data_IF_597974808183
#
_entry.id   IF_597974808183
#
_cell.length_a   1.000
_cell.length_b   1.000
_cell.length_c   1.000
_cell.angle_alpha   90.00
_cell.angle_beta   90.00
_cell.angle_gamma   90.00
#
_symmetry.space_group_name_H-M   'P 1'
#
loop_
_entity.id
_entity.type
_entity.pdbx_description
1 polymer ?
#
# COMPACT_ATOMS: atom_id res chain seq x y z
N UNK A 1 37.82 25.84 -22.63
CA UNK A 1 37.36 24.38 -22.41
C UNK A 1 37.46 24.12 -21.65
N UNK A 2 37.38 23.77 -20.22
CA UNK A 2 37.82 23.41 -19.14
C UNK A 2 37.96 22.18 -19.17
N UNK A 3 38.85 21.07 -18.90
CA UNK A 3 39.23 19.77 -18.87
C UNK A 3 37.96 18.73 -18.05
N UNK A 4 37.70 19.75 -16.92
CA UNK A 4 36.37 19.01 -16.17
C UNK A 4 34.86 19.00 -17.40
N UNK A 5 34.86 19.66 -18.26
CA UNK A 5 33.87 19.72 -19.07
C UNK A 5 34.28 18.58 -20.08
N UNK A 6 35.62 18.16 -20.54
CA UNK A 6 35.82 16.94 -21.54
C UNK A 6 36.03 15.86 -20.95
N UNK A 7 35.57 15.76 -19.63
CA UNK A 7 35.61 14.28 -19.11
C UNK A 7 34.70 13.62 -18.36
N UNK A 8 33.60 15.28 -18.33
CA UNK A 8 31.93 15.24 -18.42
C UNK A 8 31.61 14.32 -19.24
N UNK A 9 31.95 14.99 -20.49
CA UNK A 9 31.41 14.24 -22.03
C UNK A 9 32.37 12.90 -22.23
N UNK A 10 33.39 13.02 -22.08
CA UNK A 10 33.39 11.30 -22.58
C UNK A 10 32.74 10.82 -21.02
N UNK A 11 32.91 10.50 -20.21
CA UNK A 11 31.95 9.53 -19.42
C UNK A 11 30.27 9.70 -19.61
N UNK A 12 29.99 10.40 -20.20
CA UNK A 12 28.19 10.42 -20.58
C UNK A 12 28.48 9.59 -22.28
N UNK A 13 29.74 10.02 -22.67
CA UNK A 13 29.45 9.14 -24.24
C UNK A 13 29.61 7.47 -23.70
N UNK A 14 30.62 7.54 -23.02
CA UNK A 14 30.89 5.97 -22.46
C UNK A 14 29.89 4.99 -21.97
N UNK A 15 28.99 6.05 -21.19
CA UNK A 15 27.41 5.25 -20.83
C UNK A 15 26.72 5.52 -21.79
N UNK A 16 26.72 6.41 -22.82
CA UNK A 16 26.01 6.16 -24.17
C UNK A 16 27.02 5.21 -24.72
N UNK A 17 27.69 4.34 -24.93
CA UNK A 17 28.28 3.19 -25.69
C UNK A 17 28.03 2.11 -24.83
N UNK A 18 27.64 1.79 -23.69
CA UNK A 18 27.09 0.84 -22.93
C UNK A 18 25.68 0.87 -23.32
N UNK A 19 25.12 -0.03 -23.99
CA UNK A 19 23.96 -0.39 -24.94
C UNK A 19 22.67 -0.35 -23.33
N UNK A 20 22.21 1.28 -22.93
CA UNK A 20 21.45 1.69 -21.89
C UNK A 20 20.14 1.48 -23.06
N UNK A 21 19.25 0.62 -22.49
CA UNK A 21 17.88 0.41 -22.45
C UNK A 21 16.99 1.89 -22.38
N UNK A 22 17.85 2.90 -21.65
CA UNK A 22 17.58 4.35 -21.18
C UNK A 22 17.10 5.29 -22.30
N UNK A 23 15.93 5.98 -22.18
CA UNK A 23 15.90 7.31 -22.83
C UNK A 23 16.93 7.97 -23.14
N UNK A 24 17.32 8.52 -23.66
CA UNK A 24 19.14 9.59 -23.96
C UNK A 24 18.69 10.95 -22.77
N UNK A 25 17.14 11.09 -22.95
CA UNK A 25 16.55 12.16 -22.39
C UNK A 25 16.29 12.00 -20.86
N UNK A 26 16.14 10.50 -20.69
CA UNK A 26 15.91 10.42 -19.15
C UNK A 26 17.10 10.65 -18.40
N UNK A 27 18.50 9.99 -19.34
CA UNK A 27 19.32 9.77 -18.76
C UNK A 27 20.14 11.02 -18.39
N UNK A 28 19.72 12.41 -19.42
CA UNK A 28 20.30 13.76 -19.58
C UNK A 28 19.42 14.65 -18.24
N UNK A 29 18.38 14.33 -18.40
CA UNK A 29 17.26 14.72 -16.93
C UNK A 29 17.63 14.24 -15.84
N UNK A 30 18.47 13.05 -15.45
CA UNK A 30 18.75 12.46 -14.39
C UNK A 30 20.29 13.11 -13.85
N UNK A 31 21.21 13.57 -14.93
CA UNK A 31 22.38 14.53 -14.60
C UNK A 31 22.32 16.40 -14.57
N UNK A 32 20.93 16.42 -14.79
CA UNK A 32 20.78 17.92 -14.37
C UNK A 32 20.25 17.46 -12.92
N UNK A 33 19.12 16.70 -12.64
CA UNK A 33 18.76 16.75 -11.57
C UNK A 33 19.54 15.91 -9.92
N UNK A 34 20.54 15.06 -10.33
CA UNK A 34 21.43 15.06 -9.03
C UNK A 34 22.62 15.15 -9.96
N UNK A 35 23.78 15.02 -8.62
CA UNK A 35 25.54 14.95 -9.24
C UNK A 35 25.32 13.91 -9.55
N UNK A 36 26.38 13.87 -10.65
CA UNK A 36 26.89 12.81 -11.74
C UNK A 36 27.65 11.67 -10.96
N UNK A 37 27.86 11.55 -9.64
CA UNK A 37 27.92 10.14 -8.99
C UNK A 37 26.91 9.60 -8.97
N UNK A 38 25.77 10.13 -8.19
CA UNK A 38 24.47 9.76 -8.21
C UNK A 38 23.22 9.26 -9.39
N UNK A 39 23.77 9.70 -10.45
CA UNK A 39 22.90 9.79 -11.38
C UNK A 39 23.76 9.12 -12.36
N UNK A 40 24.77 8.88 -12.15
CA UNK A 40 25.11 7.21 -12.98
C UNK A 40 25.43 6.12 -12.25
N UNK A 41 25.16 6.35 -10.67
CA UNK A 41 24.93 5.23 -9.97
C UNK A 41 23.51 4.58 -10.49
N UNK A 42 22.41 5.67 -10.07
CA UNK A 42 21.43 5.51 -10.55
C UNK A 42 20.75 4.78 -11.95
N UNK A 43 21.61 5.27 -13.08
CA UNK A 43 21.47 4.77 -14.33
C UNK A 43 21.65 3.56 -14.67
N UNK A 44 22.94 3.10 -13.91
CA UNK A 44 24.05 1.60 -13.68
C UNK A 44 22.95 0.87 -13.16
N UNK A 45 22.05 1.33 -11.52
CA UNK A 45 21.67 0.08 -11.19
C UNK A 45 20.34 -0.16 -12.13
N UNK A 46 19.33 0.94 -13.15
CA UNK A 46 18.18 0.70 -13.69
C UNK A 46 18.40 0.02 -14.56
N UNK A 47 20.07 -0.28 -14.91
CA UNK A 47 20.07 -1.32 -16.23
C UNK A 47 21.10 -2.40 -15.96
N UNK A 48 21.53 -2.75 -14.83
CA UNK A 48 21.99 -4.09 -14.04
C UNK A 48 21.65 -5.01 -12.78
N UNK A 49 21.16 -4.26 -12.01
CA UNK A 49 20.53 -5.22 -11.16
C UNK A 49 18.99 -5.18 -11.06
N UNK A 50 19.00 -6.85 -10.51
CA UNK A 50 17.59 -7.08 -10.44
C UNK A 50 16.72 -6.36 -9.15
N UNK A 51 14.90 -6.02 -9.65
CA UNK A 51 13.92 -6.10 -8.62
C UNK A 51 14.51 -6.64 -7.46
N UNK A 52 14.21 -5.43 -5.98
CA UNK A 52 14.39 -6.49 -4.84
C UNK A 52 13.09 -6.85 -4.57
N UNK A 53 13.05 -8.35 -3.89
CA UNK A 53 11.91 -8.58 -3.85
C UNK A 53 11.57 -8.52 -2.24
N UNK A 54 10.10 -7.56 -1.48
CA UNK A 54 10.24 -7.54 -0.02
C UNK A 54 8.85 -7.93 0.24
N UNK A 55 8.70 -8.09 1.41
CA UNK A 55 6.97 -8.50 2.13
C UNK A 55 6.78 -7.82 3.54
N UNK A 56 5.86 -7.80 3.43
CA UNK A 56 5.31 -6.67 5.21
C UNK A 56 4.07 -7.52 5.87
N UNK A 57 4.44 -8.15 6.91
CA UNK A 57 3.39 -8.80 7.88
C UNK A 57 2.00 -8.09 8.04
N UNK A 58 1.15 -8.98 8.20
CA UNK A 58 -0.49 -8.09 9.02
C UNK A 58 0.01 -8.37 10.22
N UNK A 59 0.53 -7.66 11.06
CA UNK A 59 0.92 -7.66 12.68
C UNK A 59 -0.52 -8.17 13.61
N UNK A 60 -1.88 -8.46 12.66
CA UNK A 60 -2.95 -9.28 13.36
C UNK A 60 -3.23 -10.50 13.02
N UNK A 61 -2.22 -11.03 12.18
CA UNK A 61 -2.49 -12.17 11.56
C UNK A 61 -1.05 -12.97 11.65
N UNK A 62 0.06 -12.23 11.46
CA UNK A 62 1.40 -12.90 11.74
C UNK A 62 2.65 -12.58 12.39
N UNK A 63 2.98 -12.72 13.25
CA UNK A 63 4.43 -12.15 14.15
C UNK A 63 5.71 -12.38 13.34
N UNK A 64 6.32 -11.66 13.38
CA UNK A 64 8.13 -11.44 13.16
C UNK A 64 8.78 -12.45 13.57
N UNK A 65 8.29 -13.00 14.58
CA UNK A 65 9.05 -14.30 15.53
C UNK A 65 8.30 -15.36 15.01
N UNK A 66 7.08 -15.45 14.47
CA UNK A 66 6.70 -17.07 13.65
C UNK A 66 7.51 -16.84 12.52
N UNK A 67 8.00 -15.81 11.33
CA UNK A 67 8.33 -15.91 10.71
C UNK A 67 9.66 -16.17 10.63
N UNK A 68 10.49 -15.22 11.62
CA UNK A 68 12.12 -15.35 12.37
C UNK A 68 12.40 -16.91 12.22
N UNK A 69 11.65 -17.77 13.02
CA UNK A 69 11.82 -19.16 13.57
C UNK A 69 11.93 -19.72 12.14
N UNK A 70 11.06 -19.87 11.31
CA UNK A 70 11.38 -20.36 10.03
C UNK A 70 12.40 -20.08 9.00
N UNK A 71 12.86 -18.57 9.30
CA UNK A 71 13.78 -18.00 7.89
C UNK A 71 14.42 -17.31 9.25
N UNK A 72 15.29 -17.61 9.62
CA UNK A 72 16.22 -16.50 10.69
C UNK A 72 17.01 -15.62 9.58
N UNK A 73 17.30 -15.60 8.73
CA UNK A 73 18.80 -14.92 7.80
C UNK A 73 17.24 -14.11 7.14
N UNK A 74 16.01 -13.74 7.51
CA UNK A 74 15.31 -12.50 6.56
C UNK A 74 16.36 -11.32 6.97
N UNK A 75 16.26 -10.21 6.17
CA UNK A 75 16.52 -9.11 6.41
C UNK A 75 15.57 -8.35 6.53
N UNK A 76 15.31 -7.28 8.12
CA UNK A 76 14.19 -6.56 8.11
C UNK A 76 14.40 -5.23 7.33
N UNK A 77 13.42 -4.35 6.71
CA UNK A 77 13.20 -3.48 5.87
C UNK A 77 13.46 -2.31 7.20
N UNK A 78 14.36 -1.49 6.98
CA UNK A 78 14.93 -0.53 8.29
C UNK A 78 13.74 0.40 8.56
N UNK A 79 12.91 0.46 7.70
CA UNK A 79 11.89 2.18 8.12
C UNK A 79 10.26 1.73 8.09
N UNK A 80 10.09 0.03 8.05
CA UNK A 80 8.71 -0.46 8.05
C UNK A 80 9.02 -1.54 9.14
N UNK A 81 8.37 -1.40 10.32
CA UNK A 81 8.24 -2.85 11.58
C UNK A 81 7.69 -3.47 10.32
N UNK A 82 8.11 -5.02 10.57
CA UNK A 82 6.89 -6.75 10.09
C UNK A 82 7.24 -6.55 8.73
N UNK A 83 8.74 -5.72 8.18
CA UNK A 83 8.59 -5.75 6.83
C UNK A 83 10.34 -6.15 6.44
N UNK A 84 10.34 -7.27 5.43
CA UNK A 84 11.41 -8.24 5.48
C UNK A 84 11.80 -8.50 3.93
N UNK A 85 13.59 -8.05 3.34
CA UNK A 85 13.46 -8.79 2.18
C UNK A 85 13.61 -9.84 1.79
N UNK A 86 13.31 -10.55 1.03
CA UNK A 86 13.69 -11.94 0.27
C UNK A 86 14.53 -12.07 -0.39
N UNK A 87 15.51 -13.62 -0.30
CA UNK A 87 16.93 -13.43 -1.42
C UNK A 87 16.61 -13.59 -2.65
N UNK A 88 14.96 -14.51 -2.93
CA UNK A 88 14.73 -14.69 -4.15
C UNK A 88 13.13 -14.26 -3.89
N UNK A 89 12.33 -14.52 -5.68
CA UNK A 89 10.92 -13.82 -5.59
C UNK A 89 10.53 -15.79 -5.80
N UNK A 90 9.75 -16.05 -4.80
CA UNK A 90 9.24 -17.39 -4.69
C UNK A 90 7.70 -17.42 -5.14
N UNK A 91 7.28 -18.33 -5.32
CA UNK A 91 5.80 -18.35 -5.91
C UNK A 91 4.72 -18.33 -5.44
N UNK A 92 5.02 -16.79 -4.67
CA UNK A 92 3.26 -16.44 -3.69
C UNK A 92 2.19 -16.91 -4.03
N UNK A 93 1.37 -17.04 -5.19
CA UNK A 93 0.24 -17.39 -5.44
C UNK A 93 -0.13 -18.84 -4.37
N UNK A 94 1.15 -19.87 -4.75
CA UNK A 94 0.90 -21.00 -4.00
C UNK A 94 0.85 -21.21 -2.19
N UNK A 95 0.86 -19.85 -1.74
CA UNK A 95 0.95 -19.37 0.10
C UNK A 95 -0.11 -18.95 -0.28
N UNK A 96 -0.99 -20.29 0.42
CA UNK A 96 -2.49 -19.85 1.15
C UNK A 96 -2.41 -18.64 2.30
N UNK A 97 -1.29 -18.38 2.94
CA UNK A 97 -1.20 -17.33 3.90
C UNK A 97 -1.36 -16.10 2.88
N UNK A 98 -0.57 -15.97 1.88
CA UNK A 98 -0.70 -15.07 1.27
C UNK A 98 -2.47 -14.21 0.89
N UNK A 99 -3.38 -15.33 0.55
CA UNK A 99 -4.32 -15.28 0.31
C UNK A 99 -5.57 -15.38 1.75
N UNK A 100 -4.80 -15.56 2.34
CA UNK A 100 -5.55 -15.61 4.30
C UNK A 100 -4.84 -13.85 4.74
N UNK A 101 -4.44 -13.14 3.65
CA UNK A 101 -3.93 -11.87 3.85
C UNK A 101 -3.01 -11.97 5.29
N UNK A 102 -2.51 -13.06 5.73
CA UNK A 102 -1.29 -12.95 6.05
C UNK A 102 -0.07 -12.24 6.58
N UNK A 103 0.08 -11.47 5.29
CA UNK A 103 1.58 -10.83 4.55
C UNK A 103 0.41 -9.89 2.99
N UNK A 104 1.73 -9.63 2.88
CA UNK A 104 1.38 -8.56 1.75
C UNK A 104 2.72 -8.11 1.18
N UNK A 105 2.89 -8.69 -0.12
CA UNK A 105 4.50 -8.38 -1.00
C UNK A 105 4.11 -6.84 -1.65
N UNK A 106 5.09 -6.62 -1.22
CA UNK A 106 5.40 -4.86 -1.32
C UNK A 106 6.46 -4.22 -1.71
N UNK A 107 6.58 -3.15 -1.99
CA UNK A 107 7.85 -2.69 -3.05
C UNK A 107 8.57 -1.93 -1.94
N UNK A 108 9.88 -2.58 -0.91
CA UNK A 108 10.30 -1.87 0.36
C UNK A 108 10.26 -0.41 0.27
N UNK A 109 10.40 0.69 -0.83
CA UNK A 109 10.94 2.31 -0.53
C UNK A 109 9.52 2.68 -0.26
N UNK A 110 8.48 1.89 -0.57
CA UNK A 110 7.05 2.72 -0.38
C UNK A 110 6.46 2.55 0.71
N UNK A 111 7.21 1.32 1.39
CA UNK A 111 6.83 0.77 3.02
C UNK A 111 7.11 2.39 4.18
N UNK A 112 7.79 3.57 3.44
CA UNK A 112 8.73 4.51 4.39
C UNK A 112 7.58 5.31 4.31
N UNK A 113 6.58 5.13 4.10
CA UNK A 113 5.03 5.64 4.83
C UNK A 113 5.09 5.71 6.46
N UNK A 114 5.63 4.08 6.52
CA UNK A 114 5.49 3.82 8.20
C UNK A 114 6.19 4.63 9.00
N UNK A 115 7.38 5.22 8.53
CA UNK A 115 8.08 6.29 9.32
C UNK A 115 7.30 7.85 9.13
N UNK A 116 6.73 8.16 8.45
CA UNK A 116 5.62 9.26 8.60
C UNK A 116 4.79 9.60 8.96
N UNK A 117 3.87 8.30 9.90
CA UNK A 117 2.79 8.00 10.58
C UNK A 117 3.22 7.82 11.88
N UNK A 118 4.49 8.58 13.03
CA UNK A 118 4.74 8.20 14.24
C UNK A 118 3.76 8.31 15.01
N UNK A 119 2.63 9.35 14.96
CA UNK A 119 1.41 10.06 16.03
C UNK A 119 0.50 8.61 15.81
N UNK A 120 0.54 7.66 14.65
CA UNK A 120 -0.49 6.83 14.72
C UNK A 120 0.31 5.72 15.71
N UNK A 121 1.18 5.47 15.89
CA UNK A 121 1.86 3.89 16.64
C UNK A 121 1.80 4.03 18.29
N UNK A 122 1.41 3.23 18.52
CA UNK A 122 1.47 3.34 20.08
C UNK A 122 2.29 1.39 20.33
N UNK A 123 3.76 2.19 19.87
CA UNK A 123 5.00 1.12 20.49
C UNK A 123 5.89 1.85 20.78
N UNK A 124 6.90 1.02 21.41
CA UNK A 124 8.18 1.27 21.50
C UNK A 124 9.24 0.96 20.76
N UNK A 125 9.36 1.31 19.30
CA UNK A 125 10.02 0.33 18.80
C UNK A 125 10.96 1.58 17.73
N UNK A 126 11.75 2.51 18.47
CA UNK A 126 12.29 3.05 17.78
C UNK A 126 13.19 2.96 16.42
N UNK A 127 12.72 3.11 15.45
CA UNK A 127 13.34 2.53 14.43
C UNK A 127 14.74 3.41 14.33
N UNK A 128 15.75 2.59 13.70
CA UNK A 128 17.43 2.50 14.26
C UNK A 128 18.00 3.57 12.96
N UNK A 129 17.21 3.91 12.27
CA UNK A 129 17.91 5.19 11.05
C UNK A 129 17.14 6.34 11.61
N UNK A 130 17.71 7.24 10.98
CA UNK A 130 17.26 8.81 11.00
C UNK A 130 16.05 9.39 9.89
N UNK A 131 14.71 8.63 10.54
CA UNK A 131 13.90 9.53 10.11
C UNK A 131 13.97 10.62 11.27
N UNK A 132 13.38 12.21 10.71
CA UNK A 132 13.27 12.97 11.68
C UNK A 132 12.13 12.80 13.14
N UNK A 133 12.76 12.98 14.03
CA UNK A 133 11.30 12.67 15.56
C UNK A 133 9.49 12.89 14.45
N UNK A 134 8.99 11.61 15.05
CA UNK A 134 7.69 12.12 15.12
C UNK A 134 7.02 13.52 14.46
N UNK A 135 6.61 14.14 13.37
CA UNK A 135 5.59 15.10 13.50
C UNK A 135 4.46 14.85 14.30
N UNK A 136 4.27 15.24 15.49
CA UNK A 136 2.97 15.20 16.35
C UNK A 136 1.90 16.17 15.60
N UNK A 137 0.95 15.58 14.63
CA UNK A 137 -0.03 15.77 14.25
C UNK A 137 -1.01 16.14 15.30
N UNK A 138 -1.81 17.08 14.96
CA UNK A 138 -2.53 17.78 16.46
C UNK A 138 -3.54 17.02 17.14
N UNK A 139 -2.88 15.66 16.82
CA UNK A 139 -4.14 15.04 17.39
C UNK A 139 -3.41 14.66 18.96
N UNK A 140 -3.92 15.43 20.33
CA UNK A 140 -3.49 14.83 21.04
C UNK A 140 -3.32 13.86 21.97
N UNK A 141 -2.14 13.22 22.05
CA UNK A 141 -1.78 12.18 23.07
C UNK A 141 -2.87 11.13 23.38
N UNK A 142 -3.31 9.84 22.90
CA UNK A 142 -3.88 9.09 23.77
C UNK A 142 -5.83 9.05 23.36
N UNK A 143 -5.71 7.84 22.65
CA UNK A 143 -7.24 7.47 22.44
C UNK A 143 -8.38 8.62 20.94
N UNK A 144 -7.70 9.23 20.54
CA UNK A 144 -8.66 9.72 19.66
C UNK A 144 -8.71 8.53 17.98
N UNK A 145 -9.76 8.46 17.64
CA UNK A 145 -10.27 7.76 16.00
C UNK A 145 -9.63 8.65 15.51
N UNK A 146 -9.08 8.17 13.89
CA UNK A 146 -8.57 8.63 12.99
C UNK A 146 -9.64 8.16 11.66
N UNK A 147 -9.23 9.54 11.00
CA UNK A 147 -9.89 9.32 9.57
C UNK A 147 -9.45 9.67 8.51
N UNK A 148 -8.33 8.66 7.64
CA UNK A 148 -7.79 8.56 7.16
C UNK A 148 -8.33 8.23 5.64
N UNK A 149 -7.81 8.82 4.51
CA UNK A 149 -8.42 8.81 3.13
C UNK A 149 -7.21 8.40 2.48
N UNK A 150 -6.78 7.44 1.82
CA UNK A 150 -5.71 7.11 0.43
C UNK A 150 -6.57 6.88 -0.52
N UNK A 151 -6.15 8.11 -1.64
CA UNK A 151 -6.95 8.85 -2.61
C UNK A 151 -6.82 7.67 -3.95
N UNK A 152 -5.34 7.10 -4.19
CA UNK A 152 -4.80 6.88 -5.07
C UNK A 152 -4.50 5.39 -5.02
N UNK A 153 -5.50 4.73 -3.80
CA UNK A 153 -4.53 3.46 -3.20
C UNK A 153 -4.79 1.73 -3.89
N UNK A 154 -5.23 2.07 -5.31
CA UNK A 154 -4.49 0.72 -5.82
C UNK A 154 -3.43 0.22 -6.59
N UNK A 155 -2.78 -0.99 -5.82
CA UNK A 155 -3.40 -2.15 -5.71
C UNK A 155 -3.79 -2.38 -4.45
N UNK A 156 -3.65 -1.49 -3.06
CA UNK A 156 -3.69 -1.49 -1.92
C UNK A 156 -2.24 -2.02 -0.65
N UNK A 157 -1.38 -1.88 -1.44
CA UNK A 157 -0.23 -2.05 -0.49
C UNK A 157 -0.01 -0.92 0.50
N UNK A 158 0.01 0.08 0.26
CA UNK A 158 -0.03 1.39 0.96
C UNK A 158 -1.58 2.00 2.08
N UNK A 159 -2.41 1.09 1.35
CA UNK A 159 -3.92 1.32 2.49
C UNK A 159 -3.52 0.03 3.62
N UNK A 160 -3.19 -0.97 3.08
CA UNK A 160 -3.02 -2.05 4.30
C UNK A 160 -2.13 -1.64 4.98
N UNK A 161 -0.93 -1.38 4.62
CA UNK A 161 -0.26 -0.66 5.77
C UNK A 161 -0.38 0.67 6.59
N UNK A 162 -1.17 2.01 6.32
CA UNK A 162 -2.28 2.62 6.63
C UNK A 162 -3.27 1.97 7.67
N UNK A 163 -3.67 0.99 7.18
CA UNK A 163 -4.35 0.14 8.20
C UNK A 163 -3.93 -0.13 9.17
N UNK A 164 -2.92 -0.91 9.17
CA UNK A 164 -2.23 -1.32 10.19
C UNK A 164 -1.20 -0.92 11.22
N UNK A 165 -1.57 0.06 11.11
CA UNK A 165 -0.55 1.38 12.05
C UNK A 165 -2.03 2.37 12.73
N UNK A 166 -2.94 2.49 11.83
CA UNK A 166 -4.28 3.26 12.44
C UNK A 166 -4.20 2.80 14.03
N UNK A 167 -5.10 3.49 14.90
CA UNK A 167 -5.56 2.79 16.21
C UNK A 167 -6.69 2.77 16.00
N UNK A 168 -7.16 2.00 17.08
CA UNK A 168 -8.53 1.21 16.97
C UNK A 168 -9.79 2.41 16.84
N UNK A 169 -10.60 2.06 16.43
CA UNK A 169 -12.02 2.57 16.04
C UNK A 169 -11.56 3.87 15.22
N UNK A 170 -10.43 3.94 14.35
CA UNK A 170 -10.16 4.62 12.95
C UNK A 170 -11.34 4.18 12.08
N UNK A 171 -11.07 5.04 10.93
CA UNK A 171 -11.35 4.68 9.91
C UNK A 171 -10.11 4.69 8.24
N UNK A 172 -10.34 3.80 7.63
CA UNK A 172 -9.58 4.36 6.38
C UNK A 172 -10.57 3.89 4.89
N UNK A 173 -10.59 5.24 4.53
CA UNK A 173 -11.12 5.40 2.88
C UNK A 173 -9.96 5.17 2.82
N UNK A 174 -10.41 3.72 1.10
CA UNK A 174 -9.10 3.48 0.39
C UNK A 174 -9.90 3.18 -1.03
N UNK A 175 -9.73 4.61 -1.38
CA UNK A 175 -10.11 5.09 -3.45
C UNK A 175 -9.09 4.64 -4.15
N UNK A 176 -10.15 4.41 -5.23
CA UNK A 176 -9.11 3.82 -6.61
C UNK A 176 -10.48 4.26 -7.86
N UNK A 177 -10.59 5.72 -8.77
CA UNK A 177 -11.50 6.24 -9.94
C UNK A 177 -11.65 4.72 -10.89
N UNK A 178 -10.81 4.30 -11.05
CA UNK A 178 -10.78 3.43 -12.14
C UNK A 178 -11.12 1.89 -11.42
N UNK A 179 -12.26 1.74 -12.18
CA UNK A 179 -12.99 0.16 -11.75
C UNK A 179 -12.48 -1.16 -12.12
N UNK A 180 -11.50 -1.10 -12.62
CA UNK A 180 -10.73 -2.22 -12.63
C UNK A 180 -9.57 -2.28 -11.64
N UNK A 181 -9.22 -1.43 -11.57
CA UNK A 181 -8.24 -1.39 -10.13
C UNK A 181 -8.98 -1.20 -9.06
N UNK A 182 -10.27 -0.52 -8.78
CA UNK A 182 -10.78 -0.44 -7.68
C UNK A 182 -11.36 -2.05 -7.32
N UNK A 183 -11.86 -2.89 -7.75
CA UNK A 183 -12.16 -3.71 -8.18
C UNK A 183 -10.66 -4.89 -7.16
N UNK A 184 -9.28 -4.61 -7.86
CA UNK A 184 -8.44 -5.17 -7.02
C UNK A 184 -8.12 -4.73 -5.74
N UNK A 185 -8.31 -4.00 -5.62
CA UNK A 185 -7.77 -2.56 -4.59
C UNK A 185 -8.69 -3.39 -3.34
N UNK A 186 -10.49 -3.30 -3.73
CA UNK A 186 -11.42 -4.69 -2.87
C UNK A 186 -10.88 -5.54 -2.90
N UNK A 187 -10.91 -6.37 -3.22
CA UNK A 187 -10.29 -7.83 -3.35
C UNK A 187 -8.79 -7.82 -2.04
N UNK A 188 -8.06 -7.02 -2.46
CA UNK A 188 -6.89 -7.72 -1.22
C UNK A 188 -7.38 -6.90 -0.16
N UNK A 189 -8.30 -5.89 -0.18
CA UNK A 189 -8.19 -4.88 1.44
C UNK A 189 -9.50 -6.04 2.19
N UNK A 190 -10.60 -6.96 1.51
CA UNK A 190 -11.61 -7.73 1.92
C UNK A 190 -9.67 -8.99 2.86
N UNK A 191 -9.23 -9.44 1.94
CA UNK A 191 -8.92 -10.48 2.54
C UNK A 191 -7.84 -9.96 3.57
N UNK A 192 -7.18 -8.63 3.39
CA UNK A 192 -6.57 -8.51 4.56
C UNK A 192 -6.79 -8.19 6.10
N UNK A 193 -8.36 -7.87 5.60
CA UNK A 193 -9.45 -7.65 7.18
C UNK A 193 -10.31 -8.94 7.62
N UNK A 194 -10.20 -10.33 6.62
CA UNK A 194 -10.90 -11.36 6.91
C UNK A 194 -10.44 -11.65 8.17
N UNK A 195 -10.85 -11.92 9.45
CA UNK A 195 -10.86 -12.41 10.30
C UNK A 195 -9.54 -11.80 11.36
N UNK A 196 -10.02 -10.27 11.40
CA UNK A 196 -9.22 -9.16 12.05
C UNK A 196 -10.21 -8.93 13.03
N UNK A 197 -9.89 -8.59 14.64
CA UNK A 197 -11.33 -7.94 15.37
C UNK A 197 -12.03 -7.24 15.02
N UNK A 198 -13.21 -7.12 15.95
CA UNK A 198 -13.87 -5.91 15.42
C UNK A 198 -13.68 -4.14 15.57
N UNK A 199 -12.90 -4.56 16.73
CA UNK A 199 -11.95 -3.27 17.07
C UNK A 199 -10.64 -2.83 16.31
N UNK A 200 -10.80 -3.59 15.48
CA UNK A 200 -9.49 -3.01 14.27
C UNK A 200 -10.20 -1.85 13.59
N UNK A 201 -9.34 -1.03 12.70
CA UNK A 201 -9.93 0.05 12.00
C UNK A 201 -10.50 -0.31 10.96
N UNK A 202 -11.87 0.27 11.12
CA UNK A 202 -12.92 -0.13 9.55
C UNK A 202 -12.17 0.58 8.23
N UNK A 203 -12.72 -0.67 7.38
CA UNK A 203 -11.69 0.04 6.36
C UNK A 203 -13.28 -0.02 4.86
N UNK A 204 -13.12 1.23 4.17
CA UNK A 204 -14.42 1.05 3.95
C UNK A 204 -13.41 1.68 1.80
N UNK A 205 -13.74 0.77 1.17
CA UNK A 205 -13.67 0.54 -0.46
C UNK A 205 -14.29 1.64 -1.06
N UNK A 206 -13.80 2.98 -1.93
CA UNK A 206 -14.56 3.35 -2.84
C UNK A 206 -14.16 3.56 -4.16
N UNK A 207 -15.03 3.67 -4.88
CA UNK A 207 -14.36 4.16 -6.67
C UNK A 207 -15.32 5.21 -6.97
N UNK A 208 -14.14 6.45 -6.46
CA UNK A 208 -14.71 7.90 -6.55
C UNK A 208 -13.64 8.66 -7.36
N UNK A 209 -13.72 10.04 -7.79
CA UNK A 209 -12.84 10.53 -8.45
C UNK A 209 -12.83 11.90 -7.31
N UNK A 210 -11.73 12.69 -7.02
CA UNK A 210 -11.13 13.60 -5.69
C UNK A 210 -12.49 14.80 -5.84
N UNK A 211 -13.12 15.42 -6.82
CA UNK A 211 -14.02 16.48 -6.59
C UNK A 211 -15.13 15.63 -5.96
N UNK A 212 -15.34 13.97 -5.57
CA UNK A 212 -16.65 13.45 -4.95
C UNK A 212 -16.62 13.76 -3.13
N UNK A 213 -15.46 13.77 -2.95
CA UNK A 213 -15.03 14.10 -1.47
C UNK A 213 -15.75 15.45 -0.53
N UNK A 214 -16.20 16.07 -1.66
CA UNK A 214 -16.87 17.33 -0.99
C UNK A 214 -17.49 17.29 0.58
N UNK A 215 -18.21 16.03 0.77
CA UNK A 215 -18.83 15.87 2.09
C UNK A 215 -17.82 15.55 3.10
N UNK A 216 -16.60 15.16 2.48
CA UNK A 216 -15.48 15.19 3.97
C UNK A 216 -14.94 16.47 4.05
N UNK A 217 -14.84 17.78 3.44
CA UNK A 217 -14.08 18.71 3.75
C UNK A 217 -14.14 19.36 5.54
N UNK A 218 -12.92 19.25 5.44
CA UNK A 218 -12.20 19.61 6.68
C UNK A 218 -12.17 18.61 7.71
N UNK A 219 -12.53 17.54 7.42
CA UNK A 219 -12.60 16.29 8.39
C UNK A 219 -11.42 15.12 7.85
N UNK A 220 -10.93 15.13 7.38
CA UNK A 220 -9.80 14.07 7.37
C UNK A 220 -8.59 14.30 8.13
N UNK A 221 -7.80 13.52 8.60
CA UNK A 221 -6.67 13.70 9.23
C UNK A 221 -5.45 13.64 8.79
N UNK A 222 -5.77 12.36 8.07
CA UNK A 222 -4.57 12.27 7.03
C UNK A 222 -4.87 11.55 5.93
N UNK A 223 -4.17 12.31 4.88
CA UNK A 223 -4.43 12.23 3.69
C UNK A 223 -3.37 11.37 2.94
N UNK A 224 -3.28 10.24 2.27
CA UNK A 224 -2.24 9.58 1.23
C UNK A 224 -2.58 10.08 -0.08
N UNK A 225 -1.75 10.28 -0.73
CA UNK A 225 -1.53 10.57 -2.28
C UNK A 225 -0.43 9.94 -2.98
N UNK A 226 -0.45 8.48 -3.20
CA UNK A 226 0.28 7.75 -4.17
C UNK A 226 -0.17 8.20 -5.60
N UNK A 227 -0.02 9.62 -5.81
CA UNK A 227 -0.13 10.14 -7.32
C UNK A 227 0.09 8.68 -8.27
N UNK A 228 -0.83 9.23 -9.71
CA UNK A 228 -0.52 8.47 -11.09
C UNK A 228 0.91 9.30 -11.31
N UNK A 229 2.03 8.40 -12.02
CA UNK A 229 3.38 9.53 -12.20
C UNK A 229 3.70 8.95 -13.66
N UNK A 230 4.63 9.27 -14.06
CA UNK A 230 5.49 8.66 -15.31
C UNK A 230 5.93 7.47 -15.21
N UNK A 231 6.18 6.85 -14.15
CA UNK A 231 6.92 5.35 -13.59
C UNK A 231 8.12 5.18 -13.77
N UNK A 232 8.82 5.91 -13.91
CA UNK A 232 10.35 5.72 -13.71
C UNK A 232 10.79 4.40 -12.84
N UNK A 233 9.98 4.17 -11.46
CA UNK A 233 10.37 3.18 -10.50
C UNK A 233 9.89 1.90 -11.29
N UNK A 234 9.14 1.80 -12.49
CA UNK A 234 8.31 0.20 -12.99
C UNK A 234 9.98 0.28 -14.39
N UNK A 235 10.86 1.03 -14.53
CA UNK A 235 11.69 0.47 -15.27
C UNK A 235 12.86 -0.85 -15.90
N UNK A 236 12.89 -0.75 -13.96
CA UNK A 236 13.39 -2.45 -14.22
C UNK A 236 12.58 -3.82 -13.93
N UNK A 237 11.56 -3.59 -14.24
CA UNK A 237 9.90 -4.77 -13.96
C UNK A 237 9.23 -4.67 -15.18
N UNK A 238 9.27 -3.86 -15.97
CA UNK A 238 8.60 -3.23 -17.43
C UNK A 238 9.31 -2.15 -18.94
N UNK A 239 9.78 -3.14 -19.48
CA UNK A 239 10.06 -2.38 -20.67
C UNK A 239 9.11 -1.79 -21.28
N UNK A 240 7.62 -2.06 -21.07
CA UNK A 240 6.72 -1.26 -21.79
C UNK A 240 6.70 0.67 -20.77
N UNK A 241 7.20 0.58 -19.95
CA UNK A 241 7.42 2.20 -18.97
C UNK A 241 8.23 2.96 -19.59
N UNK A 242 9.71 1.97 -20.05
CA UNK A 242 10.66 2.94 -20.66
C UNK A 242 10.09 2.97 -22.11
N UNK A 243 9.65 2.68 -23.09
CA UNK A 243 9.28 2.95 -24.29
C UNK A 243 7.94 3.93 -24.05
N UNK A 244 7.46 4.30 -23.14
CA UNK A 244 6.15 5.17 -22.70
C UNK A 244 6.94 6.36 -22.25
N UNK A 245 8.01 6.18 -21.37
CA UNK A 245 8.34 7.22 -20.91
C UNK A 245 8.92 8.53 -21.72
N UNK A 246 8.50 9.92 -21.74
CA UNK A 246 9.36 11.00 -21.89
C UNK A 246 8.98 12.43 -21.25
N UNK A 247 9.31 13.35 -21.75
CA UNK A 247 9.81 14.38 -20.81
C UNK A 247 8.31 15.54 -21.47
N UNK A 248 7.40 15.07 -22.24
CA UNK A 248 6.14 15.06 -22.17
C UNK A 248 5.24 15.11 -21.45
N UNK A 249 5.18 13.36 -21.35
CA UNK A 249 4.52 12.82 -20.35
C UNK A 249 4.80 12.75 -18.96
N UNK A 250 5.97 13.24 -18.66
CA UNK A 250 6.09 13.44 -17.33
C UNK A 250 5.90 14.89 -17.04
N UNK A 251 5.71 15.55 -17.41
CA UNK A 251 5.03 17.28 -17.68
C UNK A 251 3.53 17.34 -17.24
N UNK A 252 3.29 16.13 -18.33
CA UNK A 252 1.97 15.73 -18.55
C UNK A 252 1.56 14.95 -16.82
N UNK A 253 1.97 14.53 -16.23
CA UNK A 253 1.68 13.77 -14.94
C UNK A 253 1.71 14.71 -14.07
N UNK A 254 3.22 15.52 -13.93
CA UNK A 254 3.22 16.74 -12.80
C UNK A 254 2.16 17.72 -12.86
N UNK A 255 1.22 17.73 -14.00
CA UNK A 255 -0.13 18.36 -14.21
C UNK A 255 -1.26 18.28 -13.28
N UNK A 256 -1.35 16.79 -13.73
CA UNK A 256 -2.48 15.47 -13.16
C UNK A 256 -2.56 15.83 -11.85
N UNK A 257 -1.29 15.47 -11.32
CA UNK A 257 -0.90 15.38 -9.79
C UNK A 257 -1.33 16.88 -9.10
N UNK A 258 -0.76 17.87 -9.90
CA UNK A 258 -1.36 19.47 -9.21
C UNK A 258 -3.04 19.33 -9.27
N UNK A 259 -4.12 18.67 -10.28
CA UNK A 259 -4.98 18.63 -10.41
C UNK A 259 -5.46 17.98 -9.54
N UNK A 260 -5.28 16.86 -9.35
CA UNK A 260 -5.53 15.88 -8.40
C UNK A 260 -5.48 16.33 -6.66
N UNK A 261 -4.18 16.92 -6.54
CA UNK A 261 -4.20 17.63 -5.20
C UNK A 261 -4.69 19.19 -4.99
N UNK A 262 -5.10 19.54 -6.04
CA UNK A 262 -5.87 20.54 -5.75
C UNK A 262 -7.58 20.68 -5.48
N UNK A 263 -7.68 19.33 -6.23
CA UNK A 263 -9.27 18.96 -5.97
C UNK A 263 -9.63 18.44 -4.67
N UNK A 264 -8.90 17.41 -4.38
CA UNK A 264 -8.63 16.90 -2.73
C UNK A 264 -8.31 17.56 -1.44
N UNK A 265 -7.52 18.92 -1.81
CA UNK A 265 -7.04 19.77 -0.60
C UNK A 265 -7.63 20.06 0.69
N UNK A 266 -8.88 20.34 -0.13
CA UNK A 266 -10.34 20.59 1.22
C UNK A 266 -10.34 19.63 2.11
N UNK A 267 -10.24 18.12 1.67
CA UNK A 267 -10.96 17.60 2.79
C UNK A 267 -10.16 17.35 3.74
N UNK A 268 -8.87 17.91 3.78
CA UNK A 268 -7.52 17.92 4.87
C UNK A 268 -7.96 18.66 5.72
N UNK A 269 -8.02 18.38 7.15
CA UNK A 269 -8.56 19.12 8.20
C UNK A 269 -7.55 20.10 8.76
N UNK A 270 -7.44 21.61 9.52
CA UNK A 270 -6.27 22.36 9.68
C UNK A 270 -6.03 21.22 10.74
N UNK A 271 -4.49 21.54 11.14
CA UNK A 271 -3.25 20.67 11.51
C UNK A 271 -3.49 19.11 10.67
N UNK A 272 -4.34 18.44 9.87
CA UNK A 272 -4.07 17.16 9.35
C UNK A 272 -2.53 17.13 8.24
N UNK A 273 -2.09 15.87 8.13
CA UNK A 273 -1.24 15.12 7.46
C UNK A 273 -1.77 15.16 5.61
N UNK A 274 -1.34 15.60 4.64
CA UNK A 274 -0.79 14.80 3.82
C UNK A 274 0.46 14.30 3.57
N UNK A 275 0.29 12.90 3.23
CA UNK A 275 1.13 12.13 2.30
C UNK A 275 1.58 12.69 1.32
N UNK A 276 2.48 13.06 0.49
CA UNK A 276 2.45 12.48 -0.76
C UNK A 276 3.69 12.04 -1.43
N UNK A 277 3.34 11.26 -2.31
CA UNK A 277 4.49 10.17 -2.96
C UNK A 277 4.25 9.89 -4.55
N UNK A 278 5.16 9.61 -4.74
CA UNK A 278 5.43 8.89 -6.41
C UNK A 278 6.26 7.86 -6.28
N UNK A 279 6.69 7.20 -7.39
CA UNK A 279 7.61 6.04 -8.14
C UNK A 279 8.33 7.04 -9.05
N UNK A 280 8.80 7.97 -9.09
CA UNK A 280 10.03 9.07 -10.38
C UNK A 280 10.83 8.83 -9.54
N UNK A 281 11.55 9.19 -10.36
CA UNK A 281 13.03 10.10 -9.87
C UNK A 281 13.40 11.41 -10.20
N UNK A 282 12.29 12.29 -11.15
CA UNK A 282 12.30 13.68 -11.55
C UNK A 282 11.94 14.28 -10.95
N UNK A 283 12.42 15.84 -10.54
CA UNK A 283 12.18 16.95 -10.21
C UNK A 283 10.56 17.43 -9.68
N UNK A 284 10.23 17.30 -11.10
CA UNK A 284 9.60 17.90 -11.75
C UNK A 284 7.61 17.25 -11.18
N UNK A 285 7.52 15.73 -10.95
CA UNK A 285 6.79 14.90 -10.23
C UNK A 285 6.73 15.21 -8.85
N UNK A 286 8.08 15.66 -8.36
CA UNK A 286 8.47 15.20 -6.64
C UNK A 286 8.48 16.25 -6.09
N UNK A 287 9.81 17.24 -6.20
CA UNK A 287 10.43 18.25 -5.09
C UNK A 287 9.54 19.77 -5.58
N UNK A 288 9.26 19.89 -6.94
CA UNK A 288 8.79 20.95 -6.99
C UNK A 288 7.22 20.49 -7.34
N UNK A 289 6.34 19.70 -7.16
CA UNK A 289 5.56 19.78 -6.59
C UNK A 289 5.00 19.28 -5.05
N UNK A 290 6.06 19.20 -4.27
CA UNK A 290 6.06 19.39 -3.06
C UNK A 290 6.18 20.93 -2.58
N UNK A 291 7.05 21.82 -2.78
CA UNK A 291 7.24 22.98 -3.04
C UNK A 291 6.30 23.80 -3.43
N UNK A 292 5.09 23.24 -4.77
CA UNK A 292 3.79 23.97 -5.39
C UNK A 292 2.85 24.08 -4.19
N UNK A 293 2.47 22.75 -3.50
CA UNK A 293 1.54 22.71 -2.39
C UNK A 293 1.69 23.40 -1.39
N UNK A 294 3.32 23.92 -0.96
CA UNK A 294 3.16 24.45 0.19
C UNK A 294 3.33 26.22 -0.68
N UNK A 295 3.51 26.25 -1.80
CA UNK A 295 3.09 28.21 -2.10
C UNK A 295 1.55 28.21 -2.76
N UNK A 296 1.27 27.14 -2.66
CA UNK A 296 -0.81 27.21 -4.13
C UNK A 296 -1.84 26.71 -2.57
N UNK A 297 -0.85 25.70 -2.58
CA UNK A 297 -2.32 25.16 -0.90
C UNK A 297 -2.11 25.35 0.40
N UNK A 298 -0.88 26.17 0.43
CA UNK A 298 -0.90 26.68 1.72
C UNK A 298 -0.42 25.14 2.84
N UNK A 299 0.66 24.54 2.68
CA UNK A 299 0.82 22.98 2.97
C UNK A 299 2.15 23.43 3.93
N UNK A 300 2.43 22.89 4.95
CA UNK A 300 4.10 22.81 5.09
C UNK A 300 4.64 22.03 4.93
N UNK A 301 6.18 21.92 4.30
CA UNK A 301 7.11 20.90 4.06
C UNK A 301 7.51 20.50 5.43
N UNK A 302 7.76 19.30 6.33
CA UNK A 302 8.34 18.79 7.17
C UNK A 302 9.36 18.07 7.26
N UNK A 303 9.20 16.58 6.12
CA UNK A 303 9.90 16.12 5.47
C UNK A 303 10.47 15.56 4.50
N UNK A 304 10.94 15.38 3.40
CA UNK A 304 10.89 14.49 1.91
C UNK A 304 12.22 13.63 2.04
N UNK A 305 11.63 12.56 1.08
CA UNK A 305 12.93 11.73 0.81
C UNK A 305 12.85 11.01 -0.28
N UNK A 306 13.90 10.96 -1.31
CA UNK A 306 14.03 10.09 -2.14
C UNK A 306 14.48 8.43 -1.91
N UNK A 307 14.19 7.73 -2.60
CA UNK A 307 14.71 5.99 -2.73
C UNK A 307 15.13 6.19 -3.92
N UNK A 308 16.35 5.94 -3.71
CA UNK A 308 17.01 5.97 -5.20
C UNK A 308 17.93 3.83 -5.63
N UNK A 309 17.78 3.85 -6.72
CA UNK A 309 18.30 2.64 -6.95
C UNK A 309 19.65 2.94 -7.21
N UNK A 310 20.47 2.24 -6.68
CA UNK A 310 22.38 2.04 -6.81
C UNK A 310 22.52 3.06 -5.75
N UNK A 311 21.50 3.50 -4.53
CA UNK A 311 21.60 4.04 -3.57
C UNK A 311 20.97 3.29 -2.59
N UNK A 312 19.83 3.37 -2.82
CA UNK A 312 19.39 2.37 -1.40
C UNK A 312 18.61 1.40 -2.27
N UNK A 313 17.94 0.74 -1.54
CA UNK A 313 17.56 -0.93 -1.50
C UNK A 313 16.02 -0.59 -1.88
N UNK A 314 15.78 -1.02 -3.17
CA UNK A 314 14.04 -0.39 -3.94
C UNK A 314 14.08 -0.11 -4.57
N UNK A 315 12.66 0.12 -5.65
CA UNK A 315 12.69 0.12 -6.88
C UNK A 315 12.68 1.73 -7.58
N UNK A 316 12.81 2.30 -6.50
CA UNK A 316 12.56 4.17 -6.43
C UNK A 316 11.48 4.57 -5.78
N UNK A 317 11.22 5.42 -5.22
CA UNK A 317 10.29 5.89 -4.51
C UNK A 317 10.54 7.44 -3.99
N UNK A 318 9.49 8.35 -3.96
CA UNK A 318 9.57 9.55 -3.21
C UNK A 318 8.54 9.79 -2.28
N UNK A 319 8.92 10.61 -1.14
CA UNK A 319 7.64 10.62 -0.21
C UNK A 319 7.77 12.48 0.32
N UNK A 320 6.72 12.47 0.63
CA UNK A 320 6.92 14.09 1.64
C UNK A 320 5.59 14.00 2.12
N UNK A 321 5.90 14.81 3.30
CA UNK A 321 4.68 14.98 4.49
C UNK A 321 4.65 16.33 4.85
N UNK A 322 3.36 16.72 4.21
CA UNK A 322 3.28 18.46 4.13
C UNK A 322 1.80 18.43 4.61
N UNK A 323 1.79 18.69 6.49
CA UNK A 323 0.71 19.12 7.05
C UNK A 323 -0.04 20.52 6.28
N UNK A 324 -1.14 20.50 6.75
CA UNK A 324 -2.21 21.52 6.68
C UNK A 324 -2.01 22.73 7.98
N UNK A 325 -1.26 24.09 8.01
CA UNK A 325 -1.10 24.56 9.13
C UNK A 325 -2.65 24.95 9.68
N UNK A 326 -2.21 25.20 11.27
CA UNK A 326 -3.63 25.26 12.07
C UNK A 326 -3.82 26.63 11.39
N UNK A 327 -4.98 27.08 11.27
CA UNK A 327 -5.59 28.25 10.95
C UNK A 327 -5.54 28.93 12.32
N UNK A 328 -4.79 30.39 12.12
CA UNK A 328 -5.16 31.31 13.87
C UNK A 328 -6.52 31.52 14.40
N UNK A 329 -6.65 30.69 15.30
CA UNK A 329 -8.06 31.23 15.95
C UNK A 329 -9.25 31.69 15.42
N UNK A 330 -9.91 31.23 14.63
CA UNK A 330 -11.74 31.88 14.63
C UNK A 330 -12.29 30.11 13.50
N UNK A 331 -13.23 29.91 14.58
CA UNK A 331 -13.61 28.42 14.65
C UNK A 331 -13.50 26.94 15.12
N UNK A 332 -14.30 26.57 16.16
CA UNK A 332 -14.33 25.61 17.04
C UNK A 332 -14.17 24.42 15.75
N UNK A 333 -13.20 23.59 15.12
CA UNK A 333 -12.89 22.35 14.93
C UNK A 333 -13.66 21.52 15.95
N UNK A 334 -14.79 20.57 15.58
CA UNK A 334 -15.66 19.55 16.02
C UNK A 334 -14.65 18.57 16.25
N UNK A 335 -14.16 17.69 17.43
CA UNK A 335 -13.22 16.86 17.09
C UNK A 335 -14.35 15.36 16.13
N UNK A 336 -13.73 15.16 15.24
CA UNK A 336 -14.45 13.82 14.48
C UNK A 336 -15.03 12.65 15.31
N UNK A 337 -16.04 12.65 15.53
CA UNK A 337 -16.65 11.49 16.18
C UNK A 337 -16.86 10.69 15.16
N UNK A 338 -16.34 9.82 15.02
CA UNK A 338 -16.68 8.21 13.95
C UNK A 338 -18.27 8.39 14.32
N UNK A 339 -18.82 7.88 12.99
CA UNK A 339 -20.16 7.55 12.92
C UNK A 339 -20.86 6.31 13.45
N UNK A 340 -21.15 6.67 14.50
CA UNK A 340 -22.05 5.21 15.58
C UNK A 340 -22.36 4.86 13.93
N UNK A 341 -22.72 2.80 14.10
CA UNK A 341 -23.50 2.24 13.69
C UNK A 341 -24.82 2.93 13.33
N UNK A 342 -25.31 3.18 12.11
CA UNK A 342 -26.44 3.69 11.43
C UNK A 342 -26.26 4.90 10.88
N UNK A 343 -25.27 6.20 11.04
CA UNK A 343 -24.81 7.34 10.26
C UNK A 343 -24.76 7.30 9.23
N UNK A 344 -25.44 6.96 8.06
CA UNK A 344 -24.97 6.76 6.86
C UNK A 344 -24.73 8.27 6.17
N UNK A 345 -24.82 9.38 6.72
CA UNK A 345 -24.55 10.34 6.12
C UNK A 345 -23.31 10.76 5.78
N UNK A 346 -22.45 10.48 6.37
CA UNK A 346 -20.88 11.18 6.34
C UNK A 346 -20.56 10.87 4.93
N UNK A 347 -20.77 9.76 4.56
CA UNK A 347 -20.23 8.98 3.36
C UNK A 347 -21.70 9.05 2.20
N UNK A 348 -22.68 9.41 2.10
CA UNK A 348 -23.33 9.75 1.41
C UNK A 348 -23.01 10.88 0.27
N UNK A 349 -22.96 10.18 -1.34
CA UNK A 349 -22.71 10.21 -2.34
C UNK A 349 -21.51 9.53 -2.71
N UNK A 350 -20.54 8.86 -1.80
CA UNK A 350 -19.50 8.19 -2.35
C UNK A 350 -20.18 6.93 -2.56
N UNK A 351 -19.52 6.02 -4.14
CA UNK A 351 -19.54 4.60 -4.43
C UNK A 351 -18.88 3.89 -3.65
N UNK A 352 -19.56 3.08 -2.51
CA UNK A 352 -18.73 2.10 -1.94
C UNK A 352 -18.84 0.79 -2.41
N UNK A 353 -17.19 0.35 -2.23
CA UNK A 353 -17.38 -1.25 -3.57
C UNK A 353 -17.51 -2.44 -1.78
N UNK A 354 -16.94 -1.77 -0.91
CA UNK A 354 -16.34 -2.69 0.32
C UNK A 354 -16.68 -1.86 1.88
N UNK A 355 -16.93 -2.41 2.74
CA UNK A 355 -16.97 -2.05 3.68
C UNK A 355 -16.61 -3.17 5.28
N UNK A 356 -15.73 -2.77 5.52
CA UNK A 356 -15.45 -4.16 6.69
C UNK A 356 -16.46 -4.09 8.10
N UNK A 357 -17.38 -2.66 8.42
CA UNK A 357 -18.05 -2.88 9.47
C UNK A 357 -19.60 -3.21 9.05
N UNK A 358 -20.07 -3.40 7.32
CA UNK A 358 -21.31 -3.84 7.10
C UNK A 358 -21.84 -5.08 6.95
N UNK A 359 -22.59 -4.95 7.84
CA UNK A 359 -23.25 -7.04 7.59
C UNK A 359 -24.36 -7.40 6.47
N UNK A 360 -24.02 -6.12 5.34
CA UNK A 360 -25.26 -6.16 4.32
C UNK A 360 -24.76 -7.37 3.28
N UNK A 361 -26.27 -7.81 3.00
CA UNK A 361 -26.13 -8.44 1.95
C UNK A 361 -25.26 -8.47 0.52
N UNK A 362 -24.96 -7.34 0.20
CA UNK A 362 -23.50 -6.78 -1.00
C UNK A 362 -22.40 -7.40 -0.95
N UNK A 363 -21.77 -7.77 -0.22
CA UNK A 363 -20.64 -8.07 0.18
C UNK A 363 -20.27 -9.46 -0.70
N UNK A 364 -19.41 -9.76 -1.48
CA UNK A 364 -19.32 -11.25 -2.11
C UNK A 364 -18.60 -12.40 -1.36
N UNK A 365 -18.10 -12.00 0.01
CA UNK A 365 -18.01 -12.76 0.91
C UNK A 365 -18.91 -12.50 2.30
N UNK A 366 -19.77 -13.52 2.51
CA UNK A 366 -20.87 -13.13 3.88
C UNK A 366 -19.61 -12.78 4.87
N UNK A 367 -20.29 -12.03 6.02
CA UNK A 367 -18.76 -11.84 6.91
C UNK A 367 -19.43 -12.85 8.00
N UNK A 368 -18.08 -13.80 8.87
CA UNK A 368 -18.56 -14.62 9.78
C UNK A 368 -19.56 -14.26 10.18
N UNK A 369 -20.51 -15.13 10.36
CA UNK A 369 -22.18 -14.96 10.55
C UNK A 369 -22.71 -14.57 12.15
N UNK A 370 -22.81 -13.50 12.18
CA UNK A 370 -23.05 -12.81 13.51
C UNK A 370 -24.94 -13.50 13.36
N UNK A 371 -24.67 -13.72 14.95
CA UNK A 371 -26.18 -13.98 14.91
C UNK A 371 -26.72 -15.44 14.94
N UNK A 372 -25.90 -16.68 14.23
CA UNK A 372 -26.18 -18.44 13.82
C UNK A 372 -24.95 -18.91 14.85
N UNK A 373 -24.34 -18.76 16.11
CA UNK A 373 -23.53 -19.72 16.47
C UNK A 373 -22.37 -19.62 15.66
N UNK A 374 -20.77 -19.52 16.63
CA UNK A 374 -19.67 -19.31 16.21
C UNK A 374 -19.40 -20.37 14.65
N UNK A 375 -19.07 -19.68 13.62
CA UNK A 375 -18.96 -20.48 12.56
C UNK A 375 -18.00 -21.61 12.53
N UNK A 376 -18.45 -22.13 12.38
CA UNK A 376 -17.08 -24.07 12.46
C UNK A 376 -16.41 -23.43 11.54
N UNK A 377 -14.80 -23.35 12.55
CA UNK A 377 -13.75 -23.10 11.35
C UNK A 377 -12.85 -24.33 11.37
N UNK A 378 -12.74 -24.77 9.92
CA UNK A 378 -12.45 -26.00 9.55
C UNK A 378 -10.64 -25.68 8.93
N UNK A 379 -9.72 -26.04 9.92
CA UNK A 379 -8.12 -26.07 8.97
C UNK A 379 -8.13 -26.78 8.06
N UNK A 380 -7.70 -26.50 7.43
CA UNK A 380 -6.97 -27.26 5.99
C UNK A 380 -5.93 -27.36 5.96
N UNK A 381 -5.56 -28.68 5.42
CA UNK A 381 -3.89 -28.84 5.21
C UNK A 381 -3.39 -28.27 3.84
N UNK A 382 -2.16 -27.80 3.48
CA UNK A 382 -1.80 -27.05 2.57
C UNK A 382 -2.05 -27.66 0.95
N UNK A 383 -2.31 -29.04 0.85
CA UNK A 383 -2.87 -29.70 -0.35
C UNK A 383 -4.48 -29.25 -0.40
N UNK A 384 -5.29 -29.64 0.54
CA UNK A 384 -6.54 -28.76 0.43
C UNK A 384 -6.95 -27.37 1.14
N UNK A 385 -6.16 -26.28 1.06
CA UNK A 385 -6.34 -25.29 1.00
C UNK A 385 -5.80 -24.84 -0.56
N UNK A 386 -4.83 -25.60 -1.59
CA UNK A 386 -4.50 -24.96 -2.72
C UNK A 386 -5.76 -25.63 -3.35
N UNK A 387 -6.47 -26.21 -2.81
CA UNK A 387 -7.69 -26.95 -3.59
C UNK A 387 -9.12 -26.17 -3.65
N UNK A 388 -9.35 -25.48 -2.44
CA UNK A 388 -10.06 -24.29 -1.90
C UNK A 388 -9.63 -23.42 -2.88
N UNK A 389 -8.71 -22.79 -3.06
CA UNK A 389 -8.04 -21.50 -3.77
C UNK A 389 -8.16 -21.37 -5.49
N UNK A 390 -8.52 -22.80 -6.05
CA UNK A 390 -8.46 -23.58 -6.88
C UNK A 390 -9.89 -23.58 -7.55
N UNK A 391 -10.73 -23.17 -6.14
CA UNK A 391 -12.49 -24.06 -6.21
C UNK A 391 -12.34 -25.61 -6.77
N UNK A 392 -11.81 -26.37 -6.64
CA UNK A 392 -11.90 -27.66 -6.37
C UNK A 392 -12.41 -28.29 -5.43
N UNK A 393 -13.07 -29.37 -4.95
CA UNK A 393 -13.64 -30.18 -4.81
C UNK A 393 -12.93 -30.46 -3.30
N UNK A 394 -13.58 -30.55 -2.33
CA UNK A 394 -13.30 -30.66 -0.66
C UNK A 394 -13.86 -31.89 0.10
N UNK A 395 -12.77 -32.99 -0.41
CA UNK A 395 -13.56 -34.05 0.31
C UNK A 395 -13.10 -34.40 2.04
N UNK A 396 -13.64 -33.26 3.04
CA UNK A 396 -13.69 -33.35 4.37
C UNK A 396 -14.57 -33.16 4.98
N UNK A 397 -14.85 -34.24 6.26
CA UNK A 397 -16.00 -34.27 6.87
C UNK A 397 -15.88 -33.04 7.29
N UNK A 398 -17.36 -32.08 7.22
CA UNK A 398 -17.83 -30.65 7.98
C UNK A 398 -19.05 -31.40 8.34
N UNK A 399 -19.39 -30.65 9.21
CA UNK A 399 -21.07 -29.99 10.09
C UNK A 399 -21.87 -29.66 8.90
N UNK A 400 -22.88 -30.00 8.75
CA UNK A 400 -23.73 -29.54 7.54
C UNK A 400 -24.19 -27.89 8.10
N UNK A 401 -23.90 -27.29 6.87
CA UNK A 401 -24.43 -25.23 7.28
C UNK A 401 -22.99 -24.90 6.87
N UNK A 402 -23.18 -23.16 6.82
CA UNK A 402 -21.78 -22.52 6.82
C UNK A 402 -20.96 -23.27 7.90
N UNK A 403 -20.02 -22.78 7.13
CA UNK A 403 -18.48 -22.89 7.39
C UNK A 403 -17.47 -22.02 7.09
N UNK A 404 -15.98 -22.07 7.94
CA UNK A 404 -15.23 -20.83 7.50
C UNK A 404 -13.92 -21.99 7.04
N UNK A 405 -13.81 -21.84 5.73
CA UNK A 405 -12.01 -22.63 5.61
C UNK A 405 -11.13 -21.73 6.07
N UNK A 406 -9.86 -22.42 6.69
CA UNK A 406 -8.57 -21.87 7.31
C UNK A 406 -7.30 -22.35 7.22
N UNK A 407 -6.25 -21.82 7.27
CA UNK A 407 -5.22 -22.26 7.14
C UNK A 407 -4.37 -22.46 7.90
N UNK A 408 -3.43 -22.47 9.06
CA UNK A 408 -3.15 -22.32 10.47
C UNK A 408 -4.18 -21.40 11.18
N UNK A 409 -4.97 -21.86 11.03
CA UNK A 409 -5.75 -21.24 11.76
C UNK A 409 -6.24 -19.57 11.34
N UNK A 410 -5.59 -19.50 10.08
CA UNK A 410 -6.21 -18.14 9.30
C UNK A 410 -7.01 -18.47 8.55
N UNK A 411 -8.22 -17.41 8.53
CA UNK A 411 -9.54 -17.56 7.83
C UNK A 411 -9.21 -17.46 6.00
N UNK A 412 -9.79 -18.36 4.97
CA UNK A 412 -9.20 -18.22 3.36
C UNK A 412 -10.63 -17.87 3.03
N UNK A 413 -11.92 -17.87 3.71
CA UNK A 413 -13.11 -17.58 2.84
C UNK A 413 -14.66 -18.88 3.30
N UNK A 414 -15.57 -18.67 2.66
CA UNK A 414 -16.66 -19.52 3.17
C UNK A 414 -16.76 -20.91 2.36
N UNK A 415 -17.54 -21.87 2.74
CA UNK A 415 -17.87 -23.04 2.03
C UNK A 415 -19.18 -23.33 3.08
N UNK A 416 -19.75 -24.68 2.47
CA UNK A 416 -21.04 -25.07 2.90
C UNK A 416 -20.51 -26.59 3.27
N UNK A 417 -20.55 -27.11 4.52
CA UNK A 417 -20.28 -28.71 4.69
C UNK A 417 -22.01 -29.13 4.60
N UNK A 418 -21.76 -30.71 4.00
CA UNK A 418 -22.69 -31.25 3.68
C UNK A 418 -22.54 -32.85 4.42
N UNK A 419 -21.95 -32.99 5.31
CA UNK A 419 -21.44 -34.03 6.18
C UNK A 419 -20.27 -34.46 5.59
N UNK A 420 -20.06 -35.24 4.40
CA UNK A 420 -18.71 -36.11 3.76
C UNK A 420 -18.04 -35.32 2.90
N UNK A 421 -18.68 -33.84 2.82
CA UNK A 421 -17.77 -33.06 2.11
C UNK A 421 -17.95 -31.69 1.92
N UNK A 422 -16.94 -30.45 1.32
CA UNK A 422 -17.72 -28.61 1.60
C UNK A 422 -17.93 -28.92 0.13
N UNK A 423 -18.58 -27.36 0.08
CA UNK A 423 -19.08 -26.88 -1.42
C UNK A 423 -18.40 -26.15 -1.23
N UNK A 424 -17.44 -25.60 -2.27
CA UNK A 424 -16.53 -24.56 -2.28
C UNK A 424 -17.18 -23.68 -2.52
N UNK A 425 -17.31 -22.13 -1.73
CA UNK A 425 -17.81 -21.14 -2.35
C UNK A 425 -16.43 -20.16 -2.27
N UNK A 426 -15.63 -20.23 -2.17
CA UNK A 426 -14.49 -19.50 -2.65
C UNK A 426 -14.77 -18.87 -4.01
N UNK A 427 -15.02 -17.50 -3.98
CA UNK A 427 -14.72 -16.57 -5.41
C UNK A 427 -14.34 -16.52 -6.38
N UNK A 428 -15.03 -17.08 -7.66
CA UNK A 428 -14.48 -16.98 -8.92
C UNK A 428 -13.49 -16.19 -9.00
N UNK A 429 -13.68 -15.01 -9.04
CA UNK A 429 -12.06 -14.00 -9.60
C UNK A 429 -11.05 -14.24 -8.63
N UNK A 430 -11.02 -14.78 -7.65
CA UNK A 430 -9.71 -15.01 -6.74
C UNK A 430 -9.18 -16.37 -7.17
N UNK A 431 -9.59 -17.09 -7.78
CA UNK A 431 -8.98 -18.45 -7.58
C UNK A 431 -7.83 -18.42 -8.50
N UNK A 432 -6.88 -19.44 -7.63
CA UNK A 432 -5.95 -19.73 -8.66
C UNK A 432 -6.25 -20.60 -9.87
N UNK A 433 -5.77 -20.07 -11.27
CA UNK A 433 -6.15 -20.33 -12.43
C UNK A 433 -5.01 -21.18 -13.23
N UNK A 434 -3.96 -21.68 -12.47
CA UNK A 434 -2.81 -22.34 -12.84
C UNK A 434 -2.82 -23.37 -12.16
N UNK A 435 -2.35 -24.42 -13.46
CA UNK A 435 -2.57 -25.98 -12.92
C UNK A 435 -1.43 -26.78 -12.53
N UNK A 436 0.31 -26.27 -12.95
CA UNK A 436 1.24 -26.72 -12.45
C UNK A 436 1.42 -25.76 -10.83
N UNK A 437 2.72 -26.81 -9.69
CA UNK A 437 2.36 -25.67 -8.98
C UNK A 437 3.91 -26.50 -7.84
N UNK A 438 4.28 -25.05 -7.63
CA UNK A 438 5.66 -25.03 -7.15
C UNK A 438 4.98 -24.36 -5.68
N UNK A 439 5.52 -25.77 -4.81
CA UNK A 439 4.65 -25.21 -3.04
C UNK A 439 5.83 -24.34 -2.33
N UNK A 440 5.00 -23.81 -1.92
CA UNK A 440 5.44 -22.88 -0.98
C UNK A 440 4.56 -22.25 -0.12
N UNK A 441 5.36 -21.97 1.48
CA UNK A 441 4.53 -21.49 2.26
C UNK A 441 5.91 -20.55 2.96
N UNK A 442 5.31 -19.24 3.50
CA UNK A 442 6.14 -18.26 4.34
C UNK A 442 6.44 -19.02 5.38
N UNK A 443 5.70 -19.80 6.43
CA UNK A 443 5.87 -20.50 7.22
C UNK A 443 6.11 -21.97 7.24
N UNK A 444 6.92 -22.30 5.93
CA UNK A 444 7.39 -23.49 5.35
C UNK A 444 5.97 -24.46 5.44
N UNK A 445 6.04 -26.13 4.63
CA UNK A 445 5.30 -26.36 4.33
C UNK A 445 5.53 -27.54 5.37
N UNK A 446 3.92 -28.17 5.46
CA UNK A 446 3.87 -29.09 6.85
C UNK A 446 3.89 -30.39 5.72
N UNK A 447 5.36 -31.20 6.30
CA UNK A 447 5.00 -32.52 5.56
C UNK A 447 4.19 -33.19 5.72
#
# INVERSE_FOLDING_TARGET
MNYLSYLCGIKVHLLMTMQTNLPEDFVRLMHEHYDTTTADALCTALCTTEPEVSIRLNPRKLTAEEVLAVHPDLEPVPWCPNAFYLKERPAFTFDPLLHAGAYYVQEAASMAIAGLTPALSKGEGALSQPFPPPVRVGCRTGEASILALDLCAAPGGKSTLLQSLLPEGSILISNEPIAKRAQVLSENMQKWMMGQPKEAPRVIVTQNYPADFGALTGQVDVLLTDVPCSGEGMFRKDEGAIREWSLENVRMCQQRQRDILSDIWHVLKPGGLLIYSTCTFNRYEDEDNARWICSELGGELLMERHFLPGRDRGEGFYVASLPRPLQRRSESSRPFTPPLEGQGEAFSGLHVLYDSASSARSQKFPPPLEGQGEAVCIDLTYSQALQYLRREALRVEAPRGPVTLCYRGLPLGPGKGVGSRINNLYPEAWRIRTTYTTPYSLLGLEL
#
